data_IF_023572435099
#
_entry.id   IF_023572435099
#
_cell.length_a   1.000
_cell.length_b   1.000
_cell.length_c   1.000
_cell.angle_alpha   90.00
_cell.angle_beta   90.00
_cell.angle_gamma   90.00
#
_symmetry.space_group_name_H-M   'P 1'
#
loop_
_entity.id
_entity.type
_entity.pdbx_description
1 polymer ?
#
# COMPACT_ATOMS: atom_id res chain seq x y z
N UNK A 1 -17.27 -0.58 7.05
CA UNK A 1 -18.12 0.05 5.41
C UNK A 1 -19.08 -0.97 5.22
N UNK A 2 -18.83 -2.41 4.90
CA UNK A 2 -18.99 -3.29 4.48
C UNK A 2 -18.79 -4.70 4.72
N UNK A 3 -19.54 -5.64 5.37
CA UNK A 3 -18.88 -7.07 5.90
C UNK A 3 -17.82 -7.58 4.47
N UNK A 4 -17.07 -8.05 4.38
CA UNK A 4 -15.83 -8.53 3.34
C UNK A 4 -15.52 -9.64 3.63
N UNK A 5 -15.95 -10.97 2.76
CA UNK A 5 -15.56 -12.45 2.86
C UNK A 5 -14.32 -12.76 2.41
N UNK A 6 -13.38 -13.48 2.95
CA UNK A 6 -11.72 -13.87 3.06
C UNK A 6 -11.77 -13.68 1.60
N UNK A 7 -12.49 -14.02 0.73
CA UNK A 7 -12.08 -15.01 -0.83
C UNK A 7 -12.38 -13.50 -1.57
N UNK A 8 -12.73 -12.65 -0.87
CA UNK A 8 -12.94 -10.81 -1.71
C UNK A 8 -12.03 -10.19 -0.88
N UNK A 9 -11.07 -10.59 0.36
CA UNK A 9 -10.62 -9.17 0.78
C UNK A 9 -9.02 -9.27 0.49
N UNK A 10 -8.45 -8.34 1.03
CA UNK A 10 -7.22 -8.39 0.54
C UNK A 10 -6.35 -9.25 1.30
N UNK A 11 -5.46 -9.74 0.70
CA UNK A 11 -4.27 -11.11 0.59
C UNK A 11 -2.92 -10.40 0.98
N UNK A 12 -2.13 -10.99 1.94
CA UNK A 12 -1.01 -10.03 2.69
C UNK A 12 0.13 -11.48 2.12
N UNK A 13 1.27 -11.10 1.99
CA UNK A 13 2.34 -12.40 2.13
C UNK A 13 3.38 -12.04 3.51
N UNK A 14 3.02 -12.82 4.59
CA UNK A 14 3.74 -12.84 5.66
C UNK A 14 5.10 -12.51 5.83
N UNK A 15 5.42 -11.61 6.27
CA UNK A 15 7.00 -11.05 6.36
C UNK A 15 7.98 -10.21 5.07
N UNK A 16 7.02 -10.20 4.28
CA UNK A 16 7.73 -9.08 3.00
C UNK A 16 7.67 -8.16 3.24
N UNK A 17 7.72 -7.27 4.61
CA UNK A 17 8.17 -6.29 4.61
C UNK A 17 9.59 -6.30 4.88
N UNK A 18 9.91 -7.27 5.38
CA UNK A 18 11.51 -7.44 5.78
C UNK A 18 12.11 -8.15 5.29
N UNK A 19 11.75 -8.16 3.92
CA UNK A 19 12.87 -8.32 2.64
C UNK A 19 13.82 -7.69 2.33
N UNK A 20 14.00 -6.43 2.86
CA UNK A 20 15.11 -5.60 2.07
C UNK A 20 15.10 -5.41 0.95
N UNK A 21 13.75 -4.98 0.35
CA UNK A 21 13.95 -4.53 -1.09
C UNK A 21 12.62 -3.93 -1.04
N UNK A 22 12.52 -3.05 -2.48
CA UNK A 22 11.52 -2.06 -2.81
C UNK A 22 10.95 -2.26 -4.23
N UNK A 23 9.59 -2.57 -4.10
CA UNK A 23 8.73 -3.22 -5.19
C UNK A 23 8.56 -2.15 -6.56
N UNK A 24 8.63 -2.45 -7.62
CA UNK A 24 7.78 -1.65 -8.61
C UNK A 24 6.17 -1.96 -8.36
N UNK A 25 5.67 -0.66 -7.69
CA UNK A 25 4.05 -0.22 -7.64
C UNK A 25 3.65 -0.76 -8.87
N UNK A 26 2.28 -1.68 -9.52
CA UNK A 26 1.29 -1.83 -10.20
C UNK A 26 0.49 -0.75 -11.03
N UNK A 27 0.22 -0.38 -11.82
CA UNK A 27 -1.18 0.62 -12.08
C UNK A 27 -2.31 -0.41 -11.59
N UNK A 28 -3.45 0.45 -11.04
CA UNK A 28 -4.77 -0.47 -10.61
C UNK A 28 -5.32 -1.21 -11.33
N UNK A 29 -5.55 -0.25 -13.12
CA UNK A 29 -6.44 -0.16 -13.54
C UNK A 29 -5.87 -1.23 -14.85
N UNK A 30 -4.24 -1.27 -15.28
CA UNK A 30 -3.49 -2.46 -16.69
C UNK A 30 -2.90 -3.12 -15.61
N UNK A 31 -2.85 -3.74 -14.60
CA UNK A 31 -2.09 -4.16 -13.50
C UNK A 31 -0.75 -4.59 -14.32
N UNK A 32 -0.31 -3.47 -14.75
CA UNK A 32 1.01 -3.56 -15.47
C UNK A 32 2.04 -2.51 -14.28
N UNK A 33 3.18 -2.59 -13.97
CA UNK A 33 4.62 -1.78 -13.67
C UNK A 33 4.75 -0.36 -14.30
N UNK A 34 4.70 0.60 -13.21
CA UNK A 34 4.76 2.02 -13.24
C UNK A 34 6.59 1.96 -14.31
N UNK A 35 6.35 2.70 -15.22
CA UNK A 35 7.70 2.83 -15.81
C UNK A 35 8.61 4.25 -15.18
N UNK A 36 8.84 3.71 -14.00
CA UNK A 36 9.74 4.49 -13.39
C UNK A 36 11.38 4.59 -13.69
N UNK A 37 12.45 5.11 -13.15
CA UNK A 37 13.80 4.72 -13.86
C UNK A 37 14.17 3.57 -13.84
N UNK A 38 14.86 2.57 -14.56
CA UNK A 38 15.24 1.35 -15.12
C UNK A 38 16.01 1.37 -13.40
N UNK A 39 15.82 0.50 -12.96
CA UNK A 39 16.61 -0.19 -12.10
C UNK A 39 16.26 0.28 -10.42
N UNK A 40 15.41 1.52 -10.74
CA UNK A 40 14.79 2.23 -9.36
C UNK A 40 14.09 0.99 -8.32
N UNK A 41 13.80 -0.13 -8.66
CA UNK A 41 12.82 -0.79 -7.90
C UNK A 41 12.56 -2.26 -8.39
N UNK A 42 12.58 -3.66 -7.66
CA UNK A 42 12.28 -4.72 -8.23
C UNK A 42 11.23 -5.03 -8.80
N UNK A 43 10.92 -6.04 -10.24
CA UNK A 43 9.66 -6.40 -10.48
C UNK A 43 8.85 -6.75 -9.21
N UNK A 44 7.42 -7.19 -8.97
CA UNK A 44 7.27 -7.99 -8.16
C UNK A 44 7.02 -9.27 -8.46
N UNK A 45 7.10 -10.70 -7.73
CA UNK A 45 7.38 -11.95 -8.28
C UNK A 45 6.53 -12.72 -8.60
N UNK A 46 6.01 -13.27 -9.40
CA UNK A 46 5.07 -14.09 -10.25
C UNK A 46 4.21 -14.72 -8.73
N UNK A 47 3.26 -13.79 -7.72
CA UNK A 47 2.50 -14.62 -6.44
C UNK A 47 1.68 -15.50 -6.90
N UNK A 48 0.90 -15.32 -7.57
CA UNK A 48 -0.08 -16.60 -8.37
C UNK A 48 0.52 -17.58 -8.96
N UNK A 49 1.54 -17.75 -9.61
CA UNK A 49 2.08 -18.53 -9.64
C UNK A 49 2.57 -19.38 -8.83
N UNK A 50 3.07 -19.48 -7.48
CA UNK A 50 4.01 -19.56 -6.43
C UNK A 50 3.70 -19.57 -5.33
N UNK A 51 2.21 -19.65 -5.14
CA UNK A 51 1.47 -19.07 -3.75
C UNK A 51 1.96 -20.24 -2.37
N UNK A 52 2.34 -21.85 -3.34
CA UNK A 52 3.15 -22.71 -1.68
C UNK A 52 4.14 -21.92 -1.56
N UNK A 53 4.98 -21.55 -2.19
CA UNK A 53 6.35 -20.47 -1.65
C UNK A 53 6.07 -19.44 -0.81
N UNK A 54 4.59 -19.07 -0.43
CA UNK A 54 4.13 -17.63 0.29
C UNK A 54 3.26 -18.09 1.66
N UNK A 55 3.75 -17.76 2.85
CA UNK A 55 2.27 -17.70 3.92
C UNK A 55 1.26 -16.42 3.33
N UNK A 56 0.64 -16.47 2.89
CA UNK A 56 -1.11 -15.99 2.32
C UNK A 56 -1.72 -15.87 3.20
N UNK A 57 -1.71 -14.60 4.30
CA UNK A 57 -2.60 -13.95 5.35
C UNK A 57 -4.13 -13.39 4.80
N UNK A 58 -4.95 -13.72 5.21
CA UNK A 58 -6.05 -13.22 4.60
C UNK A 58 -7.58 -13.46 5.64
N UNK A 59 -8.71 -12.50 6.26
CA UNK A 59 -9.68 -12.88 6.80
C UNK A 59 -10.78 -12.29 6.73
N UNK A 60 -11.80 -12.82 6.92
CA UNK A 60 -13.17 -12.45 6.90
C UNK A 60 -13.12 -10.96 7.67
N UNK A 61 -13.86 -10.25 7.54
CA UNK A 61 -13.99 -9.04 7.99
C UNK A 61 -15.24 -8.49 8.24
N UNK A 62 -15.96 -8.09 9.10
CA UNK A 62 -17.03 -7.59 9.88
C UNK A 62 -17.09 -6.21 9.86
N UNK A 63 -18.04 -5.25 10.43
CA UNK A 63 -18.18 -3.86 10.10
C UNK A 63 -17.62 -3.45 11.76
N UNK A 64 -16.60 -2.46 11.26
CA UNK A 64 -15.65 -1.95 12.40
C UNK A 64 -14.10 -2.99 12.35
N UNK A 65 -14.29 -3.78 11.73
CA UNK A 65 -12.70 -4.37 11.65
C UNK A 65 -12.02 -3.75 10.86
N UNK A 66 -10.73 -3.98 10.83
CA UNK A 66 -10.11 -2.69 10.37
C UNK A 66 -8.59 -3.52 9.91
N UNK A 67 -7.86 -3.98 9.31
CA UNK A 67 -6.26 -4.68 8.69
C UNK A 67 -5.51 -3.05 8.70
N UNK A 68 -4.07 -3.63 9.77
CA UNK A 68 -2.99 -2.93 9.63
C UNK A 68 -1.57 -3.45 9.27
N UNK A 69 -1.23 -2.58 8.20
CA UNK A 69 -0.34 -3.53 7.98
C UNK A 69 1.08 -2.61 7.53
N UNK A 70 2.46 -3.06 7.60
CA UNK A 70 3.70 -2.40 6.72
C UNK A 70 3.05 -1.85 5.76
N UNK A 71 3.65 -0.27 5.06
CA UNK A 71 4.07 0.18 4.00
C UNK A 71 4.52 -0.94 2.83
N UNK A 72 5.67 -1.53 3.46
CA UNK A 72 6.83 -2.45 2.29
C UNK A 72 5.71 -4.18 2.47
N UNK A 73 4.63 -4.18 3.42
CA UNK A 73 3.93 -5.58 2.68
C UNK A 73 3.56 -5.52 1.49
N UNK A 74 4.04 -6.27 0.89
CA UNK A 74 3.19 -7.27 -0.47
C UNK A 74 1.79 -7.45 0.01
N UNK A 75 0.63 -7.18 -0.51
CA UNK A 75 -0.26 -7.23 -0.83
C UNK A 75 -1.13 -7.00 -1.65
N UNK A 76 -1.93 -7.67 -2.26
CA UNK A 76 -2.83 -7.38 -3.40
C UNK A 76 -4.58 -8.43 -2.78
N UNK A 77 -5.55 -7.74 -3.65
CA UNK A 77 -6.65 -8.94 -3.97
C UNK A 77 -7.69 -8.82 -4.99
N UNK A 78 -8.58 -9.97 -4.99
CA UNK A 78 -8.94 -10.36 -5.88
C UNK A 78 -10.00 -9.33 -6.75
N UNK A 79 -10.07 -9.22 -7.69
CA UNK A 79 -11.87 -8.48 -8.32
C UNK A 79 -12.99 -8.65 -7.60
N UNK A 80 -14.08 -7.67 -7.39
CA UNK A 80 -14.98 -7.87 -6.63
C UNK A 80 -15.70 -9.06 -7.74
N UNK A 81 -16.03 -10.33 -7.80
CA UNK A 81 -16.90 -11.05 -8.70
C UNK A 81 -18.13 -11.11 -8.00
N UNK A 82 -18.66 -10.12 -6.84
CA UNK A 82 -20.19 -10.32 -6.80
C UNK A 82 -21.08 -9.63 -7.35
N UNK A 83 -22.05 -10.12 -7.91
CA UNK A 83 -23.14 -8.84 -8.35
C UNK A 83 -24.11 -8.10 -7.84
N UNK A 84 -23.90 -8.44 -6.31
CA UNK A 84 -24.68 -8.06 -5.54
C UNK A 84 -24.38 -6.77 -4.31
N UNK A 85 -22.84 -7.35 -4.09
CA UNK A 85 -22.49 -7.20 -2.55
C UNK A 85 -21.27 -6.08 -3.05
N UNK A 86 -21.37 -5.24 -2.62
CA UNK A 86 -20.16 -4.13 -2.95
C UNK A 86 -18.71 -4.57 -1.74
N UNK A 87 -18.04 -4.17 -2.11
CA UNK A 87 -16.78 -4.13 -1.14
C UNK A 87 -16.51 -2.50 -1.38
N UNK A 88 -16.29 -1.88 -0.20
CA UNK A 88 -16.16 -0.16 0.00
C UNK A 88 -15.12 -0.80 1.12
N UNK A 89 -13.94 0.15 0.47
CA UNK A 89 -12.66 0.82 2.01
C UNK A 89 -12.95 1.89 1.99
N UNK A 90 -12.18 2.17 3.15
CA UNK A 90 -11.46 3.70 3.31
C UNK A 90 -10.23 3.02 3.70
N UNK A 91 -9.07 3.64 3.56
CA UNK A 91 -7.70 3.55 3.91
C UNK A 91 -7.00 4.69 3.92
N UNK A 92 -6.30 4.99 5.35
CA UNK A 92 -5.39 6.01 5.59
C UNK A 92 -3.83 5.38 5.80
N UNK A 93 -3.04 6.83 5.51
CA UNK A 93 -1.81 5.99 6.16
C UNK A 93 -1.15 7.23 6.90
N UNK A 94 -0.06 6.51 7.94
CA UNK A 94 -0.10 7.14 8.87
C UNK A 94 1.89 6.97 8.76
N UNK A 95 2.43 8.21 9.25
CA UNK A 95 4.02 8.66 8.88
C UNK A 95 4.50 8.14 10.47
N UNK A 96 5.14 8.03 10.71
CA UNK A 96 5.95 8.38 11.91
C UNK A 96 6.59 9.76 12.62
N UNK A 97 6.48 10.59 13.72
CA UNK A 97 7.21 11.52 14.13
C UNK A 97 8.53 11.83 13.59
N UNK A 98 8.97 10.99 13.33
CA UNK A 98 11.20 10.62 12.61
C UNK A 98 10.40 10.90 11.03
N UNK A 99 9.35 10.97 10.51
CA UNK A 99 9.17 10.70 9.15
C UNK A 99 10.11 11.95 8.59
N UNK A 100 10.64 11.83 7.28
CA UNK A 100 11.70 12.52 6.38
C UNK A 100 10.63 12.68 5.21
N UNK A 101 10.86 13.91 4.31
CA UNK A 101 10.44 14.15 2.78
C UNK A 101 11.47 13.16 2.12
N UNK A 102 10.92 12.50 1.46
CA UNK A 102 11.77 11.04 -0.10
C UNK A 102 11.49 11.78 -1.06
N UNK A 103 12.54 11.91 -2.06
CA UNK A 103 12.38 12.12 -3.17
C UNK A 103 12.43 10.80 -3.68
N UNK A 104 11.57 10.94 -4.31
CA UNK A 104 11.62 9.30 -5.43
C UNK A 104 10.72 9.44 -6.79
N UNK A 105 11.27 8.37 -8.02
CA UNK A 105 10.40 8.28 -8.80
C UNK A 105 9.16 8.20 -9.10
N UNK A 106 8.89 8.77 -10.15
CA UNK A 106 7.30 9.07 -10.22
C UNK A 106 6.72 10.46 -9.50
N UNK A 107 5.39 10.69 -9.82
CA UNK A 107 4.40 11.61 -9.46
C UNK A 107 3.63 11.28 -8.10
N UNK A 108 3.21 11.54 -7.29
CA UNK A 108 3.02 11.14 -6.45
C UNK A 108 1.19 11.19 -6.52
N UNK A 109 -0.04 10.38 -6.50
CA UNK A 109 -1.70 10.57 -6.55
C UNK A 109 -2.43 10.70 -5.85
N UNK A 110 -3.16 11.44 -5.45
CA UNK A 110 -2.93 12.79 -6.10
C UNK A 110 -1.34 13.84 -5.76
N UNK A 111 -0.92 14.89 -6.71
CA UNK A 111 0.18 15.21 -6.08
C UNK A 111 -0.19 16.21 -5.27
N UNK A 112 0.96 16.76 -4.60
CA UNK A 112 1.19 17.72 -3.24
C UNK A 112 1.83 18.77 -3.74
N UNK A 113 1.29 20.01 -4.65
CA UNK A 113 2.04 20.82 -4.84
C UNK A 113 2.47 21.99 -3.96
N UNK A 114 1.94 21.94 -2.18
CA UNK A 114 1.92 22.57 -1.56
C UNK A 114 3.52 22.02 -0.70
N UNK A 115 4.03 20.84 -1.28
CA UNK A 115 5.18 20.23 -0.42
C UNK A 115 6.37 20.93 -1.78
N UNK A 116 6.24 21.16 -2.81
CA UNK A 116 7.39 21.38 -3.76
C UNK A 116 8.39 22.00 -3.09
N UNK A 117 8.33 23.25 -2.24
CA UNK A 117 9.81 23.22 -1.56
C UNK A 117 10.56 22.98 -0.50
N UNK A 118 9.94 20.95 -0.30
CA UNK A 118 10.84 20.20 0.15
C UNK A 118 12.00 19.16 -0.37
N UNK A 119 12.88 18.94 0.37
CA UNK A 119 13.87 18.31 -0.58
C UNK A 119 14.57 16.99 0.70
N UNK A 120 15.19 16.24 0.10
CA UNK A 120 15.31 14.93 0.26
C UNK A 120 15.64 15.43 1.65
N UNK A 121 15.60 14.53 2.85
CA UNK A 121 15.80 14.07 4.25
C UNK A 121 14.90 15.12 4.94
N UNK A 122 14.73 16.54 4.42
CA UNK A 122 13.54 17.43 5.16
C UNK A 122 12.43 16.86 6.39
N UNK A 123 12.49 17.19 7.53
CA UNK A 123 11.24 16.33 8.04
C UNK A 123 10.16 16.80 7.71
N UNK A 124 9.34 15.44 7.53
CA UNK A 124 8.20 15.74 7.10
C UNK A 124 6.59 16.50 7.88
N UNK A 125 7.02 17.30 8.88
CA UNK A 125 6.00 18.47 9.12
C UNK A 125 4.95 19.20 8.41
N UNK A 126 3.80 19.23 8.39
CA UNK A 126 3.12 20.24 7.58
C UNK A 126 1.81 20.04 7.59
N UNK A 127 0.39 21.11 7.65
CA UNK A 127 -0.43 20.74 7.99
C UNK A 127 -1.49 20.06 7.00
N UNK A 128 -0.81 19.10 5.94
CA UNK A 128 -1.46 18.35 5.18
C UNK A 128 -1.55 16.84 5.84
N UNK A 129 -0.24 16.70 6.85
CA UNK A 129 -0.53 15.79 7.29
C UNK A 129 -0.46 16.05 8.76
N UNK A 130 -1.66 16.31 9.45
CA UNK A 130 -2.10 16.71 10.75
C UNK A 130 -1.39 15.54 11.52
N UNK A 131 -1.21 15.70 12.87
CA UNK A 131 -1.02 14.67 14.02
C UNK A 131 -2.05 14.45 14.17
N UNK A 132 -1.96 12.79 14.54
CA UNK A 132 -3.27 12.03 15.15
C UNK A 132 -3.27 11.86 16.57
N UNK A 133 -1.87 11.78 16.66
CA UNK A 133 -1.95 11.41 18.34
C UNK A 133 0.01 12.21 18.84
N UNK A 134 -0.12 12.67 20.11
CA UNK A 134 0.96 13.09 20.59
C UNK A 134 1.12 12.76 22.17
N UNK A 135 2.09 12.37 22.53
CA UNK A 135 2.58 11.36 23.62
C UNK A 135 2.44 12.31 24.99
#
# INVERSE_FOLDING_TARGET
>A
MDPIPKKAGLEFIAGSHTWEKMFMPKKFLTNEEYNYKPGSFDSIPDIEANRDQYEILSWDLDLGDCIVFHFKTLHGGPGNLSQRARRRAFSSRWIGDDAVFADRPGETSPPFPELSSFKQGDPLYHPLFPICWER
#
